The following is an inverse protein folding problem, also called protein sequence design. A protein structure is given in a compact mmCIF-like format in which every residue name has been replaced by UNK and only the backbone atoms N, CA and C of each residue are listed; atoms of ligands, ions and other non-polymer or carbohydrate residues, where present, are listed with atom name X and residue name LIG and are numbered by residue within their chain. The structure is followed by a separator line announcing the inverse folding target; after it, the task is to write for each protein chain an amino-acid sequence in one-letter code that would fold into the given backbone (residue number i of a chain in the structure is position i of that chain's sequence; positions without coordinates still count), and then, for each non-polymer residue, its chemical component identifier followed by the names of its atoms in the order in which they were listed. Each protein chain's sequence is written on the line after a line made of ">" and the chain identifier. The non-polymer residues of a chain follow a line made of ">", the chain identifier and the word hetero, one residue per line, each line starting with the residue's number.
data_IF_923369878791
#
_entry.id   IF_923369878791
#
_cell.length_a   1.000
_cell.length_b   1.000
_cell.length_c   1.000
_cell.angle_alpha   90.00
_cell.angle_beta   90.00
_cell.angle_gamma   90.00
#
_symmetry.space_group_name_H-M   'P 1'
#
loop_
_entity.id
_entity.type
_entity.pdbx_description
1 polymer ?
#
# COMPACT_ATOMS: atom_id res chain seq x y z
N UNK A 1 36.36 -0.96 55.39
CA UNK A 1 35.28 -2.08 54.57
C UNK A 1 33.91 -1.19 55.14
N UNK A 2 33.48 -0.01 54.60
CA UNK A 2 32.32 0.82 54.51
C UNK A 2 31.89 1.83 53.51
N UNK A 3 30.86 1.96 53.43
CA UNK A 3 29.87 2.83 52.59
C UNK A 3 30.35 3.41 50.96
N UNK A 4 30.96 2.06 50.05
CA UNK A 4 30.60 2.32 48.49
C UNK A 4 29.78 1.34 47.99
N UNK A 5 28.81 0.71 48.44
CA UNK A 5 28.20 -0.54 47.57
C UNK A 5 26.58 -0.48 48.07
N UNK A 6 25.84 0.80 47.73
CA UNK A 6 24.97 1.03 48.15
C UNK A 6 24.14 0.95 47.02
N UNK A 7 23.84 0.22 46.36
CA UNK A 7 23.22 -0.34 44.83
C UNK A 7 22.82 1.12 44.32
N UNK A 8 23.68 1.38 43.20
CA UNK A 8 23.04 2.05 42.18
C UNK A 8 21.61 1.76 41.71
N UNK A 9 20.20 2.07 42.51
CA UNK A 9 18.93 1.68 42.43
C UNK A 9 18.80 2.52 41.13
N UNK A 10 18.11 1.82 40.09
CA UNK A 10 17.31 2.54 38.64
C UNK A 10 16.19 2.77 39.09
N UNK A 11 15.57 3.66 38.71
CA UNK A 11 14.29 3.60 38.71
C UNK A 11 13.59 3.98 37.01
N UNK A 12 12.38 2.95 36.65
CA UNK A 12 11.50 3.30 35.51
C UNK A 12 10.58 4.28 36.05
N UNK A 13 10.82 5.88 35.53
CA UNK A 13 9.67 6.87 35.68
C UNK A 13 8.89 7.24 34.37
N UNK A 14 7.29 7.02 34.71
CA UNK A 14 6.42 7.49 33.57
C UNK A 14 6.09 8.45 33.03
N UNK A 15 6.23 9.42 31.94
CA UNK A 15 6.48 10.84 31.42
C UNK A 15 5.50 10.84 30.03
N UNK A 16 4.54 11.69 30.74
CA UNK A 16 3.82 12.39 30.05
C UNK A 16 4.07 13.90 29.33
N UNK A 17 3.98 13.81 27.94
CA UNK A 17 4.06 15.35 27.10
C UNK A 17 3.35 16.09 27.09
N UNK A 18 2.96 17.39 27.31
CA UNK A 18 2.04 18.33 26.87
C UNK A 18 2.08 18.69 25.54
N UNK A 19 1.15 19.04 24.76
CA UNK A 19 1.08 19.25 23.63
C UNK A 19 1.32 17.98 22.69
N UNK A 20 1.99 17.09 22.80
CA UNK A 20 2.01 16.06 22.21
C UNK A 20 1.34 14.75 22.12
N UNK A 21 0.92 14.63 23.50
CA UNK A 21 -0.35 13.72 23.79
C UNK A 21 1.03 12.62 23.98
N UNK A 22 1.95 12.40 24.00
CA UNK A 22 2.77 11.39 23.96
C UNK A 22 3.46 10.39 25.52
N UNK A 23 2.52 9.45 25.61
CA UNK A 23 3.22 8.89 26.59
C UNK A 23 4.50 7.93 26.88
N UNK A 24 5.95 8.00 27.78
CA UNK A 24 6.66 6.89 27.67
C UNK A 24 7.65 7.23 28.99
N UNK A 25 8.08 5.76 29.16
CA UNK A 25 9.39 5.19 30.26
C UNK A 25 10.91 6.07 29.95
N UNK A 26 11.38 6.49 31.06
CA UNK A 26 12.69 7.10 31.29
C UNK A 26 13.67 5.77 32.63
N UNK A 27 14.64 5.24 32.18
CA UNK A 27 15.21 4.71 33.09
C UNK A 27 16.86 5.69 33.80
N UNK A 28 16.54 5.94 34.88
CA UNK A 28 17.52 6.77 35.58
C UNK A 28 17.86 6.37 36.91
N UNK A 29 19.01 6.62 37.30
CA UNK A 29 20.20 6.42 39.20
C UNK A 29 18.66 6.78 39.60
N UNK A 30 18.36 6.36 40.97
CA UNK A 30 17.25 7.08 42.13
C UNK A 30 17.81 8.65 42.67
N UNK A 31 19.24 8.21 43.22
CA UNK A 31 20.09 9.45 43.52
C UNK A 31 20.38 10.59 42.27
N UNK A 32 20.05 10.30 41.18
CA UNK A 32 19.81 11.54 40.11
C UNK A 32 19.60 12.48 40.47
N UNK A 33 19.98 14.49 39.67
CA UNK A 33 19.31 15.36 39.83
C UNK A 33 18.34 15.49 38.66
N UNK A 34 17.65 16.29 38.88
CA UNK A 34 16.18 16.60 37.81
C UNK A 34 16.82 17.52 36.37
N UNK A 35 17.99 17.85 36.46
CA UNK A 35 19.03 17.92 35.59
C UNK A 35 19.49 17.09 34.52
N UNK A 36 19.54 16.04 35.03
CA UNK A 36 19.90 14.62 34.32
C UNK A 36 18.58 13.91 34.19
N UNK A 37 17.89 14.34 34.93
CA UNK A 37 16.49 13.78 34.14
C UNK A 37 15.91 14.45 33.15
N UNK A 38 16.22 15.62 32.83
CA UNK A 38 15.70 16.44 31.40
C UNK A 38 16.66 16.15 30.81
N UNK A 39 18.02 15.95 31.13
CA UNK A 39 18.88 15.60 30.14
C UNK A 39 18.29 13.95 28.95
N UNK A 40 18.26 12.86 30.11
CA UNK A 40 17.89 11.54 30.19
C UNK A 40 16.41 11.91 29.01
N UNK A 41 15.74 12.67 29.48
CA UNK A 41 14.49 12.71 28.51
C UNK A 41 14.74 13.06 27.33
N UNK A 42 15.28 14.60 27.20
CA UNK A 42 15.75 15.10 26.18
C UNK A 42 16.26 14.42 24.93
N UNK A 43 17.08 13.76 25.57
CA UNK A 43 18.33 12.95 24.52
C UNK A 43 16.96 11.76 24.26
N UNK A 44 16.33 10.83 24.95
CA UNK A 44 15.43 10.06 24.45
C UNK A 44 13.91 9.96 23.70
N UNK A 45 13.59 11.58 23.74
CA UNK A 45 12.68 11.63 22.96
C UNK A 45 13.01 12.60 21.68
N UNK A 46 14.69 12.48 21.47
CA UNK A 46 15.46 12.95 20.03
C UNK A 46 15.36 14.39 20.09
N UNK A 47 14.73 15.33 21.45
CA UNK A 47 14.76 16.67 21.01
C UNK A 47 15.81 17.61 20.69
N UNK A 48 17.02 17.06 21.24
CA UNK A 48 18.35 17.55 20.47
C UNK A 48 18.21 17.85 19.27
N UNK A 49 17.89 16.90 18.06
CA UNK A 49 17.37 16.71 16.99
C UNK A 49 16.56 17.54 16.06
N UNK A 50 15.65 17.51 16.92
CA UNK A 50 13.92 18.08 16.32
C UNK A 50 13.84 19.49 16.58
N UNK A 51 14.68 20.02 17.89
CA UNK A 51 14.52 21.22 18.11
C UNK A 51 16.00 22.01 18.09
N UNK A 52 15.59 23.52 18.25
CA UNK A 52 16.82 24.37 18.94
C UNK A 52 16.66 25.03 20.17
N UNK A 53 16.56 24.53 21.20
CA UNK A 53 16.51 23.96 22.89
C UNK A 53 17.45 23.08 23.05
N UNK A 54 18.26 23.45 24.39
CA UNK A 54 19.08 22.53 25.67
C UNK A 54 18.17 21.75 26.41
N UNK A 55 18.39 20.94 26.86
CA UNK A 55 17.45 19.67 27.74
C UNK A 55 17.39 20.52 28.62
N UNK A 56 17.64 21.63 29.75
CA UNK A 56 17.31 22.64 30.22
C UNK A 56 16.28 23.57 30.04
N UNK A 57 15.88 23.70 29.01
CA UNK A 57 14.79 24.43 28.75
C UNK A 57 13.48 23.29 28.82
N UNK A 58 13.08 22.14 29.25
CA UNK A 58 12.43 21.50 29.59
C UNK A 58 11.78 21.76 30.65
N UNK A 59 10.40 22.20 31.28
CA UNK A 59 9.94 22.11 32.36
C UNK A 59 9.49 20.66 32.66
N UNK A 60 9.60 20.57 33.75
CA UNK A 60 9.54 18.92 34.46
C UNK A 60 8.04 19.29 35.61
N UNK A 61 7.28 18.15 35.66
CA UNK A 61 6.18 18.43 36.94
C UNK A 61 6.47 17.19 37.44
N UNK A 62 5.54 17.09 38.44
CA UNK A 62 5.29 16.07 39.03
C UNK A 62 3.81 15.53 38.78
N UNK A 63 3.55 14.32 38.20
CA UNK A 63 2.28 14.18 38.24
C UNK A 63 1.63 13.37 39.67
N UNK A 64 1.56 14.61 39.86
CA UNK A 64 0.80 14.20 41.88
C UNK A 64 0.38 15.25 41.89
N UNK A 65 -1.68 15.28 42.20
CA UNK A 65 -2.32 16.06 43.37
C UNK A 65 -1.89 16.39 44.47
N UNK A 66 -2.26 17.53 44.60
CA UNK A 66 -2.64 17.88 46.20
C UNK A 66 -3.36 17.50 47.24
N UNK A 67 -3.01 16.20 47.43
CA UNK A 67 -3.36 15.22 48.22
C UNK A 67 -3.06 13.66 48.09
N UNK A 68 -2.01 13.95 47.35
CA UNK A 68 -0.62 12.34 47.07
C UNK A 68 -1.15 11.69 46.32
N UNK A 69 -1.82 11.85 45.21
CA UNK A 69 -2.10 10.63 44.76
C UNK A 69 -1.71 11.36 43.21
N UNK A 70 -1.26 9.80 42.64
CA UNK A 70 -0.56 9.87 41.21
C UNK A 70 -1.56 10.20 40.12
N UNK A 71 -1.08 10.77 38.89
CA UNK A 71 -1.92 10.57 37.45
C UNK A 71 -2.03 9.46 37.03
N UNK A 72 -3.18 9.25 36.47
CA UNK A 72 -3.37 7.57 36.07
C UNK A 72 -2.93 7.32 35.05
N UNK A 73 -2.69 6.45 33.82
CA UNK A 73 -2.62 5.76 32.71
C UNK A 73 -3.84 5.91 32.12
N UNK A 74 -4.94 6.50 31.85
CA UNK A 74 -6.19 5.66 31.43
C UNK A 74 -6.11 6.64 30.24
N UNK A 75 -8.13 5.98 29.49
CA UNK A 75 -8.04 6.97 28.18
C UNK A 75 -8.09 8.07 28.27
N UNK A 76 -8.56 8.65 29.08
CA UNK A 76 -8.50 10.72 29.37
C UNK A 76 -7.19 11.29 29.58
N UNK A 77 -6.26 10.35 29.50
CA UNK A 77 -4.75 10.94 29.52
C UNK A 77 -4.45 11.34 28.34
N UNK A 78 -4.63 10.98 27.11
CA UNK A 78 -3.83 11.37 25.86
C UNK A 78 -5.02 12.82 26.08
N UNK A 79 -6.03 12.96 25.29
CA UNK A 79 -6.97 13.76 25.57
C UNK A 79 -6.30 15.47 26.75
N UNK A 80 -5.92 14.81 28.13
CA UNK A 80 -5.05 16.11 28.75
C UNK A 80 -4.12 16.43 28.46
N UNK A 81 -3.52 15.29 27.99
CA UNK A 81 -2.19 15.72 27.77
C UNK A 81 -2.19 16.57 25.99
N UNK A 82 -3.10 16.67 25.29
CA UNK A 82 -2.85 17.45 24.07
C UNK A 82 -3.62 18.64 23.75
N UNK A 83 -4.43 19.20 25.40
CA UNK A 83 -4.72 20.36 25.94
C UNK A 83 -3.75 21.03 26.00
N UNK A 84 -2.74 20.67 26.73
CA UNK A 84 -1.49 21.42 27.10
C UNK A 84 -1.67 21.66 28.78
N UNK A 85 -0.45 22.44 29.23
CA UNK A 85 -0.44 23.03 30.76
C UNK A 85 -1.78 23.98 31.05
N UNK A 86 -1.98 23.44 31.58
CA UNK A 86 -3.76 24.73 32.09
C UNK A 86 -2.77 25.52 33.16
N UNK A 87 -2.98 26.89 33.48
CA UNK A 87 -2.54 27.61 34.86
C UNK A 87 -3.18 26.96 35.57
N UNK A 88 -4.53 26.61 36.04
CA UNK A 88 -5.51 25.62 37.11
C UNK A 88 -5.26 24.12 37.18
N UNK A 89 -3.98 23.69 36.72
CA UNK A 89 -3.78 22.44 36.77
C UNK A 89 -3.36 21.92 38.50
N UNK A 90 -4.02 20.53 38.81
CA UNK A 90 -3.64 20.26 39.91
C UNK A 90 -2.11 19.28 40.03
N UNK A 91 -1.36 19.57 38.95
CA UNK A 91 -0.37 19.33 38.76
C UNK A 91 0.88 20.44 38.84
N UNK A 92 0.83 20.88 39.99
CA UNK A 92 1.77 22.57 39.68
C UNK A 92 2.75 22.32 40.37
N UNK A 93 3.58 20.94 40.77
CA UNK A 93 4.70 21.28 41.96
C UNK A 93 6.05 21.01 40.28
N UNK A 94 6.65 22.12 40.09
CA UNK A 94 7.86 22.18 39.32
C UNK A 94 8.57 21.70 39.78
N UNK A 95 9.52 20.57 39.23
CA UNK A 95 10.93 19.80 39.64
C UNK A 95 12.09 20.95 39.80
N UNK A 96 13.08 20.95 40.57
CA UNK A 96 13.94 22.05 40.23
C UNK A 96 15.41 21.27 39.92
N UNK A 97 15.32 21.56 38.77
CA UNK A 97 16.83 21.27 38.13
C UNK A 97 17.90 20.15 39.04
N UNK A 98 18.59 21.58 40.13
CA UNK A 98 19.61 20.85 40.97
C UNK A 98 18.75 20.03 42.00
N UNK A 99 17.74 19.45 42.06
CA UNK A 99 17.34 18.27 43.70
C UNK A 99 17.66 17.06 42.97
N UNK A 100 17.50 16.46 44.01
CA UNK A 100 17.42 14.61 44.05
C UNK A 100 16.36 14.35 43.73
N UNK A 101 16.48 13.28 42.68
CA UNK A 101 14.87 12.66 42.58
C UNK A 101 14.28 11.49 43.62
N UNK A 102 15.31 11.42 44.43
CA UNK A 102 15.21 10.72 45.97
C UNK A 102 14.49 11.61 47.24
N UNK A 103 14.73 12.66 46.71
CA UNK A 103 14.04 13.62 47.61
C UNK A 103 12.69 13.51 47.99
N UNK A 104 12.62 13.72 49.72
CA UNK A 104 10.89 13.55 49.86
C UNK A 104 10.06 14.26 49.31
N UNK A 105 10.25 15.68 48.65
CA UNK A 105 9.30 16.26 47.98
C UNK A 105 9.02 15.28 46.43
N UNK A 106 9.94 14.85 46.44
CA UNK A 106 9.42 14.18 44.59
C UNK A 106 9.05 12.85 44.79
N UNK A 107 10.20 11.32 44.52
CA UNK A 107 10.18 10.19 44.69
C UNK A 107 10.19 9.56 46.05
N UNK A 108 10.88 10.38 46.98
CA UNK A 108 11.28 9.74 48.50
C UNK A 108 11.81 8.39 48.42
N UNK A 109 11.41 7.73 48.86
CA UNK A 109 11.31 6.07 49.30
C UNK A 109 10.17 5.21 49.00
N UNK A 110 9.01 6.26 47.83
CA UNK A 110 8.13 5.89 47.48
C UNK A 110 8.41 4.14 46.37
N UNK A 111 7.49 3.53 46.61
CA UNK A 111 7.50 2.72 45.49
C UNK A 111 6.58 3.06 44.30
N UNK A 112 6.99 2.95 42.93
CA UNK A 112 6.30 3.85 41.97
C UNK A 112 5.12 2.53 41.15
N UNK A 113 4.08 3.13 41.58
CA UNK A 113 2.91 2.08 41.02
C UNK A 113 3.33 2.05 39.50
N UNK A 114 2.41 0.76 39.04
CA UNK A 114 2.28 0.01 37.69
C UNK A 114 1.05 1.01 37.17
N UNK A 115 0.62 1.39 35.84
CA UNK A 115 -0.05 2.56 35.30
C UNK A 115 -0.34 4.03 35.54
N UNK A 116 0.96 4.14 36.49
CA UNK A 116 0.96 6.07 36.70
C UNK A 116 1.76 6.38 36.26
N UNK A 117 1.19 7.79 35.98
CA UNK A 117 2.17 8.56 35.47
C UNK A 117 2.95 9.22 36.25
N UNK A 118 4.22 9.80 36.36
CA UNK A 118 5.32 10.36 37.31
C UNK A 118 5.45 11.37 37.07
N UNK A 119 6.57 11.85 35.95
CA UNK A 119 6.47 12.73 35.20
C UNK A 119 5.65 13.75 34.28
N UNK A 120 5.86 14.84 34.09
CA UNK A 120 4.95 15.91 32.91
C UNK A 120 5.99 16.59 32.34
N UNK A 121 6.19 16.40 30.93
CA UNK A 121 7.42 17.51 30.20
C UNK A 121 6.08 18.33 29.55
N UNK A 122 6.65 19.94 30.04
CA UNK A 122 6.30 20.75 28.86
C UNK A 122 7.71 21.73 28.55
N UNK A 123 7.75 21.11 26.83
CA UNK A 123 8.35 22.11 25.76
C UNK A 123 8.12 23.95 26.09
N UNK A 124 9.25 24.47 25.51
CA UNK A 124 9.51 25.80 25.75
C UNK A 124 8.82 26.21 24.49
N UNK A 125 7.55 27.33 24.68
CA UNK A 125 6.80 28.12 23.89
C UNK A 125 7.50 27.71 22.42
N UNK A 126 8.61 28.75 22.58
CA UNK A 126 9.48 29.32 20.93
C UNK A 126 9.74 27.98 20.22
N UNK A 127 9.81 26.73 20.82
CA UNK A 127 9.43 25.38 20.37
C UNK A 127 8.46 24.48 19.75
N UNK A 128 7.10 25.32 19.65
CA UNK A 128 6.16 25.34 19.47
C UNK A 128 5.89 25.01 18.15
N UNK A 129 6.78 26.37 17.22
CA UNK A 129 6.15 27.03 15.52
C UNK A 129 7.81 26.64 14.76
N UNK A 130 8.77 26.11 15.38
CA UNK A 130 10.31 25.87 14.50
C UNK A 130 10.48 24.09 14.95
N UNK A 131 9.96 23.52 14.01
CA UNK A 131 10.53 22.29 13.57
C UNK A 131 11.42 22.37 12.68
N UNK A 132 12.63 21.95 13.05
CA UNK A 132 13.57 22.45 11.74
C UNK A 132 13.05 21.45 10.44
N UNK A 133 13.34 22.20 9.18
CA UNK A 133 12.64 21.37 7.86
C UNK A 133 13.51 19.93 7.53
N UNK A 134 14.64 19.55 8.42
CA UNK A 134 15.26 18.82 8.59
C UNK A 134 14.79 17.52 9.39
N UNK A 135 14.45 17.89 10.37
CA UNK A 135 13.30 17.14 11.36
C UNK A 135 12.28 16.50 11.28
N UNK A 136 11.36 17.25 10.32
CA UNK A 136 10.89 16.93 9.59
C UNK A 136 10.73 16.16 8.06
N UNK A 137 11.85 16.33 7.30
CA UNK A 137 12.08 15.68 6.25
C UNK A 137 12.67 14.45 7.12
N UNK A 138 13.18 14.40 8.21
CA UNK A 138 14.25 12.61 8.64
C UNK A 138 12.39 12.14 9.41
N UNK A 139 11.93 12.66 9.74
CA UNK A 139 10.13 12.06 10.40
C UNK A 139 9.72 11.46 9.23
N UNK A 140 9.72 12.19 8.25
CA UNK A 140 9.15 11.53 6.61
C UNK A 140 9.74 10.53 5.81
N UNK A 141 11.32 10.92 6.21
CA UNK A 141 12.16 9.36 5.94
C UNK A 141 12.33 8.27 6.60
N UNK A 142 12.04 8.44 8.04
CA UNK A 142 11.76 7.45 8.76
C UNK A 142 10.15 6.70 9.03
N UNK A 143 9.11 7.32 8.62
CA UNK A 143 8.06 6.92 8.26
C UNK A 143 8.01 6.42 7.08
N UNK A 144 8.59 6.60 6.39
CA UNK A 144 8.74 5.83 5.28
C UNK A 144 9.66 5.01 5.06
N UNK A 145 10.57 4.57 5.86
CA UNK A 145 11.67 3.19 6.19
C UNK A 145 11.14 2.47 6.99
N UNK A 146 10.34 3.08 8.25
CA UNK A 146 10.19 2.03 9.25
C UNK A 146 9.19 1.72 9.14
N UNK A 147 8.27 2.09 8.23
CA UNK A 147 6.53 1.61 8.04
C UNK A 147 6.75 1.29 6.58
N UNK A 148 7.51 -0.15 6.21
CA UNK A 148 6.90 -0.83 4.72
C UNK A 148 5.81 -0.60 4.54
N UNK A 149 4.78 0.44 4.75
CA UNK A 149 3.57 -0.33 4.36
C UNK A 149 3.73 -0.01 2.77
N UNK A 150 3.78 -1.21 2.13
CA UNK A 150 3.59 -1.42 0.55
C UNK A 150 2.17 -0.37 0.30
N UNK A 151 2.51 0.24 -0.87
CA UNK A 151 1.48 1.41 -1.48
C UNK A 151 -0.02 0.47 -2.07
N UNK A 152 -1.06 0.34 -1.45
CA UNK A 152 -2.23 -0.62 -1.84
C UNK A 152 -2.83 -0.36 -2.65
N UNK A 153 -3.19 -0.58 -3.39
CA UNK A 153 -3.89 0.18 -4.97
C UNK A 153 -5.26 -1.41 -4.67
N UNK A 154 -6.13 -0.93 -4.92
CA UNK A 154 -7.45 -1.31 -4.82
C UNK A 154 -8.34 -1.41 -6.30
N UNK A 155 -8.49 -2.28 -6.89
CA UNK A 155 -9.05 -1.81 -8.29
C UNK A 155 -10.21 -1.45 -8.41
N UNK A 156 -11.49 -1.68 -7.32
CA UNK A 156 -12.68 -0.84 -7.79
C UNK A 156 -12.36 0.66 -7.16
N UNK A 157 -11.62 0.87 -6.68
CA UNK A 157 -11.29 2.51 -6.28
C UNK A 157 -10.25 3.18 -7.18
N UNK A 158 -10.11 2.63 -8.61
CA UNK A 158 -9.04 3.31 -9.30
C UNK A 158 -9.97 4.60 -9.67
N UNK A 159 -9.32 5.66 -9.37
CA UNK A 159 -9.58 7.21 -10.58
C UNK A 159 -8.09 7.40 -11.14
N UNK A 160 -8.31 8.18 -11.91
CA UNK A 160 -7.35 8.80 -12.84
C UNK A 160 -6.21 9.00 -11.71
N UNK A 161 -6.44 9.31 -10.59
CA UNK A 161 -5.32 10.04 -9.96
C UNK A 161 -4.30 8.79 -9.42
N UNK A 162 -5.04 8.05 -8.88
CA UNK A 162 -4.68 6.40 -8.23
C UNK A 162 -4.05 5.90 -9.97
N UNK A 163 -4.83 5.80 -10.94
CA UNK A 163 -4.13 4.57 -11.92
C UNK A 163 -2.74 5.48 -12.37
N UNK A 164 -2.71 6.99 -12.54
CA UNK A 164 -1.47 7.63 -12.88
C UNK A 164 -0.52 7.43 -12.04
N UNK A 165 -1.11 7.46 -10.74
CA UNK A 165 0.18 7.34 -9.76
C UNK A 165 0.55 5.43 -9.77
N UNK A 166 0.16 4.55 -10.10
CA UNK A 166 0.29 3.23 -10.72
C UNK A 166 1.38 3.19 -11.25
N UNK A 167 0.58 3.54 -12.47
CA UNK A 167 1.49 3.51 -14.22
C UNK A 167 3.08 4.65 -13.81
N UNK A 168 3.03 5.69 -12.66
CA UNK A 168 4.25 6.31 -12.56
C UNK A 168 5.03 5.08 -11.57
N UNK A 169 4.79 4.52 -10.57
CA UNK A 169 5.40 3.72 -9.65
C UNK A 169 5.78 2.44 -9.99
N UNK A 170 5.12 1.98 -11.13
CA UNK A 170 5.46 0.66 -12.59
C UNK A 170 6.45 1.38 -13.44
N UNK A 171 6.73 2.92 -14.18
CA UNK A 171 7.21 3.38 -15.12
C UNK A 171 6.79 2.78 -16.31
N UNK A 172 5.34 2.57 -16.56
CA UNK A 172 4.42 2.29 -17.75
C UNK A 172 4.02 3.55 -17.66
N UNK A 173 4.03 3.32 -19.72
CA UNK A 173 3.06 4.21 -20.71
C UNK A 173 2.11 3.70 -21.21
N UNK A 174 0.71 4.00 -21.48
CA UNK A 174 -0.48 3.60 -21.88
C UNK A 174 -0.81 4.18 -23.38
N UNK A 175 -0.88 3.72 -24.14
CA UNK A 175 -0.48 3.79 -25.83
C UNK A 175 -1.55 4.23 -26.74
N UNK A 176 -2.90 4.35 -27.11
CA UNK A 176 -3.90 4.53 -28.09
C UNK A 176 -3.54 4.09 -29.15
N UNK A 177 -3.82 2.69 -30.17
CA UNK A 177 -3.75 2.46 -31.44
C UNK A 177 -5.12 2.86 -32.14
N UNK A 178 -4.37 3.18 -33.51
CA UNK A 178 -5.73 3.29 -34.75
C UNK A 178 -6.83 1.42 -34.54
N UNK A 179 -7.59 1.79 -35.41
CA UNK A 179 -9.00 0.83 -35.59
C UNK A 179 -8.67 0.35 -37.17
N UNK A 180 -9.34 -0.09 -37.83
CA UNK A 180 -9.85 -0.28 -38.89
C UNK A 180 -11.32 -0.86 -39.56
N UNK A 181 -11.98 -0.52 -40.26
CA UNK A 181 -13.22 -1.39 -40.26
C UNK A 181 -12.98 -2.31 -40.14
N UNK A 182 -14.20 -3.44 -39.70
CA UNK A 182 -14.59 -4.73 -39.72
C UNK A 182 -15.13 -5.24 -40.93
N UNK A 183 -13.81 -5.75 -41.85
CA UNK A 183 -14.77 -6.51 -43.27
C UNK A 183 -15.04 -7.77 -43.61
N UNK A 184 -15.45 -8.56 -42.64
CA UNK A 184 -15.91 -10.03 -42.26
C UNK A 184 -17.38 -9.63 -43.09
N UNK A 185 -17.63 -10.92 -44.06
CA UNK A 185 -18.41 -11.38 -44.46
C UNK A 185 -19.33 -11.72 -44.05
N UNK A 186 -20.07 -12.13 -42.97
CA UNK A 186 -21.11 -13.08 -41.86
C UNK A 186 -20.37 -13.25 -40.57
N UNK A 187 -20.99 -13.50 -39.60
CA UNK A 187 -21.91 -13.95 -39.12
C UNK A 187 -23.48 -13.01 -38.39
N UNK A 188 -24.26 -13.44 -38.56
CA UNK A 188 -25.48 -12.76 -38.27
C UNK A 188 -24.94 -11.93 -36.92
N UNK A 189 -25.53 -10.56 -37.02
CA UNK A 189 -25.41 -9.75 -36.34
C UNK A 189 -25.52 -9.94 -34.79
N UNK A 190 -24.73 -9.85 -33.88
CA UNK A 190 -24.51 -10.15 -32.62
C UNK A 190 -25.32 -8.67 -32.11
N UNK A 191 -26.33 -9.09 -30.98
CA UNK A 191 -27.17 -7.79 -30.67
C UNK A 191 -26.49 -7.34 -29.68
N UNK A 192 -26.48 -5.92 -28.86
CA UNK A 192 -25.88 -5.51 -28.12
C UNK A 192 -26.70 -6.27 -26.52
N UNK A 193 -25.87 -6.15 -25.73
CA UNK A 193 -26.52 -6.56 -24.38
C UNK A 193 -27.66 -5.84 -23.70
N UNK A 194 -28.62 -6.30 -23.67
CA UNK A 194 -29.83 -5.48 -22.91
C UNK A 194 -29.39 -5.51 -21.21
N UNK A 195 -29.06 -4.77 -20.81
CA UNK A 195 -29.23 -4.35 -19.42
C UNK A 195 -30.75 -4.40 -18.90
N UNK A 196 -30.66 -5.10 -18.35
CA UNK A 196 -32.36 -5.69 -17.96
C UNK A 196 -33.05 -4.78 -16.71
N UNK A 197 -33.91 -4.87 -16.18
CA UNK A 197 -34.95 -4.39 -15.11
C UNK A 197 -36.20 -5.57 -14.59
N UNK A 198 -36.41 -5.42 -13.37
CA UNK A 198 -37.53 -6.19 -13.20
C UNK A 198 -38.41 -5.24 -12.57
N UNK A 199 -40.23 -5.74 -13.08
CA UNK A 199 -40.95 -4.58 -12.49
C UNK A 199 -41.73 -5.35 -11.36
N UNK A 200 -41.84 -4.30 -10.38
CA UNK A 200 -42.73 -4.66 -8.89
C UNK A 200 -44.07 -4.79 -9.64
N UNK A 201 -44.60 -5.71 -8.12
CA UNK A 201 -46.17 -5.43 -8.71
C UNK A 201 -46.79 -4.31 -8.54
N UNK A 202 -46.02 -3.14 -8.79
CA UNK A 202 -46.70 -1.17 -9.03
C UNK A 202 -46.38 -1.27 -10.37
N UNK A 203 -45.78 -1.97 -11.32
CA UNK A 203 -45.44 -1.64 -12.35
C UNK A 203 -44.04 -0.75 -12.44
N UNK A 204 -43.06 -0.35 -11.73
CA UNK A 204 -42.07 0.40 -11.19
C UNK A 204 -40.46 -0.63 -11.61
N UNK A 205 -39.53 -0.25 -11.99
CA UNK A 205 -38.66 -0.57 -12.73
C UNK A 205 -37.95 -0.95 -11.59
N UNK A 206 -37.68 -2.16 -10.95
CA UNK A 206 -36.66 -2.33 -10.15
C UNK A 206 -35.12 -2.70 -10.58
N UNK A 207 -34.20 -2.48 -10.46
CA UNK A 207 -32.26 -2.84 -11.64
C UNK A 207 -32.30 -4.31 -10.70
N UNK A 208 -32.22 -5.04 -11.01
CA UNK A 208 -31.46 -6.04 -10.83
C UNK A 208 -30.05 -5.90 -10.06
N UNK A 209 -30.17 -6.58 -9.57
CA UNK A 209 -28.45 -6.89 -8.38
C UNK A 209 -27.10 -7.14 -9.74
N UNK A 210 -26.09 -6.46 -8.92
CA UNK A 210 -25.19 -7.07 -9.29
C UNK A 210 -24.70 -7.99 -10.14
N UNK A 211 -25.01 -9.19 -9.02
CA UNK A 211 -25.02 -10.56 -8.90
C UNK A 211 -25.72 -10.83 -10.06
N UNK A 212 -26.82 -10.64 -9.98
CA UNK A 212 -27.96 -11.42 -10.83
C UNK A 212 -27.69 -10.59 -12.06
N UNK A 213 -27.24 -9.47 -12.55
CA UNK A 213 -26.47 -9.06 -13.91
C UNK A 213 -25.09 -9.45 -14.53
N UNK A 214 -24.54 -10.03 -13.66
CA UNK A 214 -23.17 -10.87 -13.79
C UNK A 214 -23.39 -12.12 -14.43
N UNK A 215 -24.59 -13.17 -13.74
CA UNK A 215 -24.74 -14.13 -14.33
C UNK A 215 -25.27 -14.14 -15.69
N UNK A 216 -26.18 -12.93 -16.05
CA UNK A 216 -26.48 -12.67 -17.30
C UNK A 216 -25.56 -12.47 -18.37
N UNK A 217 -24.79 -11.40 -18.11
CA UNK A 217 -23.64 -11.40 -19.38
C UNK A 217 -22.45 -12.08 -19.24
N UNK A 218 -22.42 -12.92 -18.19
CA UNK A 218 -21.28 -13.85 -18.38
C UNK A 218 -21.92 -15.22 -19.89
N UNK A 219 -23.40 -15.45 -19.21
CA UNK A 219 -24.07 -16.10 -20.17
C UNK A 219 -23.75 -15.81 -22.05
N UNK A 220 -23.79 -13.92 -21.78
CA UNK A 220 -24.07 -13.20 -23.03
C UNK A 220 -22.48 -13.86 -23.57
N UNK A 221 -21.36 -13.31 -22.70
CA UNK A 221 -20.49 -13.55 -23.51
C UNK A 221 -20.20 -15.17 -23.77
N UNK A 222 -20.28 -16.15 -22.81
CA UNK A 222 -20.09 -17.60 -23.39
C UNK A 222 -20.81 -18.19 -24.60
N UNK A 223 -22.23 -17.55 -24.56
CA UNK A 223 -22.99 -17.59 -25.48
C UNK A 223 -22.17 -17.42 -26.97
N UNK A 224 -21.62 -16.13 -27.25
CA UNK A 224 -20.92 -15.55 -28.16
C UNK A 224 -19.63 -15.56 -28.76
N UNK A 225 -19.04 -16.73 -27.64
CA UNK A 225 -17.65 -17.00 -27.79
C UNK A 225 -17.54 -18.79 -27.56
N UNK A 226 -18.57 -19.45 -27.34
CA UNK A 226 -18.76 -21.28 -27.12
C UNK A 226 -18.08 -21.72 -28.00
N UNK A 227 -18.25 -21.79 -29.37
CA UNK A 227 -17.73 -22.65 -30.18
C UNK A 227 -15.93 -22.33 -29.91
N UNK A 228 -15.30 -21.24 -29.63
CA UNK A 228 -13.75 -21.31 -29.54
C UNK A 228 -14.05 -21.85 -28.18
N UNK A 229 -14.17 -21.85 -26.88
CA UNK A 229 -14.50 -22.57 -25.92
C UNK A 229 -14.58 -24.00 -26.13
N UNK A 230 -15.24 -24.46 -26.68
CA UNK A 230 -15.46 -25.75 -26.57
C UNK A 230 -13.87 -26.23 -27.19
N UNK A 231 -13.55 -25.43 -28.49
CA UNK A 231 -12.73 -26.57 -29.11
C UNK A 231 -11.28 -26.44 -28.05
N UNK A 232 -10.70 -25.59 -28.13
CA UNK A 232 -9.47 -24.99 -26.72
C UNK A 232 -10.12 -25.20 -25.75
N UNK A 233 -10.86 -26.24 -25.09
CA UNK A 233 -11.16 -26.30 -23.81
C UNK A 233 -11.19 -25.55 -22.90
N UNK A 234 -11.60 -24.08 -22.86
CA UNK A 234 -11.72 -22.79 -22.42
C UNK A 234 -13.32 -22.89 -21.45
N UNK A 235 -13.41 -21.92 -20.31
CA UNK A 235 -14.55 -21.51 -19.89
C UNK A 235 -14.33 -20.35 -19.76
N UNK A 236 -15.51 -19.46 -19.15
CA UNK A 236 -15.64 -18.20 -18.63
C UNK A 236 -15.82 -18.54 -17.43
N UNK A 237 -15.72 -17.98 -16.29
CA UNK A 237 -15.92 -18.00 -14.89
C UNK A 237 -15.69 -16.47 -14.18
N UNK A 238 -16.53 -16.13 -13.40
CA UNK A 238 -16.46 -14.66 -12.74
C UNK A 238 -16.20 -14.93 -11.43
N UNK A 239 -14.74 -14.34 -11.11
CA UNK A 239 -14.33 -14.60 -10.01
C UNK A 239 -13.55 -13.62 -8.96
N UNK A 240 -13.72 -13.57 -7.46
CA UNK A 240 -13.03 -12.93 -6.30
C UNK A 240 -11.68 -12.56 -6.03
N UNK A 241 -10.89 -12.89 -7.32
CA UNK A 241 -9.50 -13.08 -6.57
C UNK A 241 -8.46 -11.99 -7.79
N UNK A 242 -7.86 -11.38 -7.34
CA UNK A 242 -7.43 -11.15 -7.85
C UNK A 242 -6.22 -9.74 -7.38
N UNK A 243 -5.67 -10.60 -6.33
CA UNK A 243 -4.74 -9.72 -5.51
C UNK A 243 -3.40 -9.98 -5.45
N UNK A 244 -2.23 -9.38 -5.67
CA UNK A 244 -0.53 -9.64 -6.13
C UNK A 244 0.00 -8.52 -5.32
N UNK A 245 1.52 -8.67 -4.67
CA UNK A 245 2.55 -8.48 -4.41
C UNK A 245 3.08 -8.14 -5.47
N UNK A 246 3.17 -6.86 -5.82
CA UNK A 246 4.48 -6.71 -7.28
C UNK A 246 5.69 -6.97 -6.85
N UNK A 247 6.21 -8.51 -7.20
CA UNK A 247 7.78 -7.96 -7.16
C UNK A 247 9.08 -7.16 -7.53
N UNK A 248 9.74 -7.01 -6.60
CA UNK A 248 10.73 -5.91 -6.85
C UNK A 248 10.06 -4.41 -6.54
N UNK A 249 8.63 -4.06 -5.77
CA UNK A 249 8.13 -2.77 -5.89
C UNK A 249 7.30 -3.31 -4.10
N UNK A 250 7.54 -1.77 -4.12
CA UNK A 250 6.65 -1.48 -2.85
C UNK A 250 5.35 -1.65 -2.59
N UNK A 251 4.24 -2.06 -3.75
CA UNK A 251 3.26 -2.01 -4.15
C UNK A 251 1.89 -3.50 -3.91
N UNK A 252 1.11 -3.01 -3.39
CA UNK A 252 -0.28 -4.23 -3.77
C UNK A 252 -1.32 -3.66 -4.67
N UNK A 253 -1.24 -4.72 -5.55
CA UNK A 253 -3.03 -4.67 -5.98
C UNK A 253 -3.85 -5.65 -5.15
N UNK A 254 -4.96 -5.03 -5.07
CA UNK A 254 -6.24 -6.14 -4.15
C UNK A 254 -6.98 -5.41 -5.15
N UNK A 255 -7.87 -6.84 -5.54
CA UNK A 255 -9.39 -6.97 -5.42
C UNK A 255 -9.93 -8.06 -6.40
N UNK A 256 -11.06 -7.80 -7.24
CA UNK A 256 -11.57 -9.01 -7.63
C UNK A 256 -11.74 -8.56 -9.10
N UNK A 257 -12.21 -9.53 -10.58
CA UNK A 257 -12.33 -8.77 -11.97
C UNK A 257 -13.91 -9.65 -11.70
N UNK A 258 -14.63 -9.18 -13.04
CA UNK A 258 -15.63 -9.57 -13.12
C UNK A 258 -15.41 -10.80 -13.95
N UNK A 259 -15.23 -11.26 -15.01
CA UNK A 259 -14.84 -12.24 -15.55
C UNK A 259 -13.49 -12.93 -16.27
N UNK A 260 -13.02 -13.61 -15.91
CA UNK A 260 -12.02 -14.44 -16.40
C UNK A 260 -12.39 -15.37 -18.02
N UNK A 261 -11.35 -15.67 -18.98
CA UNK A 261 -11.61 -17.01 -19.86
C UNK A 261 -10.08 -17.58 -19.52
N UNK A 262 -10.47 -19.10 -18.96
CA UNK A 262 -9.18 -19.87 -18.99
C UNK A 262 -9.93 -21.61 -18.89
N UNK A 263 -8.56 -22.05 -18.64
CA UNK A 263 -8.89 -23.50 -19.02
C UNK A 263 -10.00 -24.21 -18.26
N UNK A 264 -10.77 -24.81 -19.19
CA UNK A 264 -11.82 -25.62 -18.53
C UNK A 264 -11.86 -26.76 -17.29
N UNK A 265 -10.39 -26.94 -16.88
CA UNK A 265 -9.99 -27.81 -15.67
C UNK A 265 -10.73 -26.55 -14.69
N UNK A 266 -10.76 -25.65 -14.62
CA UNK A 266 -11.41 -24.52 -13.30
C UNK A 266 -12.66 -24.89 -13.16
N UNK A 267 -14.03 -25.50 -14.43
CA UNK A 267 -14.78 -25.50 -14.45
C UNK A 267 -15.64 -26.93 -13.68
N UNK A 268 -14.11 -27.77 -14.04
CA UNK A 268 -14.35 -29.52 -13.46
C UNK A 268 -13.96 -29.53 -11.90
N UNK A 269 -12.85 -28.41 -11.85
CA UNK A 269 -12.10 -28.51 -10.77
C UNK A 269 -12.23 -27.46 -9.86
N UNK A 270 -13.11 -26.66 -8.88
CA UNK A 270 -13.50 -25.70 -8.61
C UNK A 270 -12.09 -24.92 -7.93
N UNK A 271 -11.19 -25.73 -6.80
CA UNK A 271 -10.49 -25.58 -6.17
C UNK A 271 -9.27 -24.90 -7.23
N UNK A 272 -9.19 -25.38 -8.10
CA UNK A 272 -8.26 -24.66 -9.40
C UNK A 272 -8.13 -23.72 -10.10
N UNK A 273 -9.60 -23.04 -9.78
CA UNK A 273 -9.67 -21.39 -10.08
C UNK A 273 -8.76 -20.75 -9.29
N UNK A 274 -8.23 -20.91 -8.50
CA UNK A 274 -7.20 -20.29 -7.39
C UNK A 274 -5.79 -20.00 -8.22
N UNK A 275 -5.21 -21.24 -8.73
CA UNK A 275 -4.14 -21.65 -9.54
C UNK A 275 -3.96 -20.95 -10.86
N UNK A 276 -5.30 -20.10 -11.56
CA UNK A 276 -5.47 -19.45 -12.64
C UNK A 276 -5.19 -20.30 -13.72
N UNK A 277 -5.20 -21.33 -14.30
CA UNK A 277 -5.21 -22.47 -15.07
C UNK A 277 -5.24 -21.91 -17.07
N UNK A 278 -4.10 -21.32 -17.64
CA UNK A 278 -4.10 -21.06 -18.84
C UNK A 278 -4.98 -19.77 -18.78
N UNK A 279 -5.29 -18.87 -18.25
CA UNK A 279 -5.82 -17.87 -18.51
C UNK A 279 -4.95 -17.16 -19.93
N UNK A 280 -6.14 -17.10 -20.62
CA UNK A 280 -6.11 -15.98 -21.52
C UNK A 280 -6.72 -14.39 -21.44
N UNK A 281 -7.62 -14.37 -20.79
CA UNK A 281 -7.46 -13.04 -20.27
C UNK A 281 -8.82 -12.19 -19.54
N UNK A 282 -8.97 -11.50 -19.50
CA UNK A 282 -10.24 -10.82 -18.45
C UNK A 282 -10.84 -10.20 -18.86
N UNK A 283 -12.25 -9.87 -18.34
CA UNK A 283 -13.04 -8.98 -19.02
C UNK A 283 -14.11 -7.87 -17.34
N UNK A 284 -13.34 -7.16 -17.86
CA UNK A 284 -14.51 -5.62 -16.69
C UNK A 284 -15.39 -5.06 -17.27
N UNK A 285 -16.27 -5.55 -16.90
CA UNK A 285 -18.23 -5.06 -17.26
C UNK A 285 -18.34 -3.56 -16.09
N UNK A 286 -18.64 -2.87 -17.18
CA UNK A 286 -19.33 -1.50 -16.70
C UNK A 286 -20.82 -1.49 -17.68
N UNK A 287 -21.51 -1.01 -16.38
CA UNK A 287 -22.95 -0.66 -17.37
C UNK A 287 -22.83 0.90 -18.09
N UNK A 288 -22.16 1.62 -17.13
CA UNK A 288 -21.46 3.26 -17.70
C UNK A 288 -19.91 2.63 -17.50
N UNK A 289 -19.61 3.22 -18.78
CA UNK A 289 -17.39 3.59 -19.02
C UNK A 289 -18.03 4.92 -18.69
N UNK A 290 -16.96 5.78 -17.64
CA UNK A 290 -17.03 7.15 -16.98
C UNK A 290 -15.67 7.02 -17.39
N UNK A 291 -15.07 8.61 -17.31
CA UNK A 291 -13.35 9.05 -17.63
C UNK A 291 -12.88 8.33 -16.46
N UNK A 292 -11.61 7.29 -16.16
CA UNK A 292 -11.47 6.77 -15.22
C UNK A 292 -11.38 5.25 -15.47
N UNK A 293 -12.69 4.46 -15.69
CA UNK A 293 -12.90 3.31 -15.95
C UNK A 293 -12.10 2.76 -16.13
N UNK A 294 -10.72 2.69 -17.30
CA UNK A 294 -9.67 2.15 -17.47
C UNK A 294 -8.40 1.89 -16.78
N UNK A 295 -7.95 2.64 -15.49
CA UNK A 295 -7.71 2.62 -14.27
C UNK A 295 -7.91 1.37 -13.49
N UNK A 296 -9.23 1.18 -13.60
CA UNK A 296 -9.50 -0.24 -12.95
C UNK A 296 -9.08 -1.56 -14.25
N UNK A 297 -9.37 -1.66 -14.97
CA UNK A 297 -8.93 -2.70 -16.04
C UNK A 297 -7.40 -2.67 -16.14
N UNK A 298 -6.85 -1.35 -16.39
CA UNK A 298 -5.18 -1.61 -16.21
C UNK A 298 -4.96 -2.43 -15.42
N UNK A 299 -5.23 -1.63 -13.87
CA UNK A 299 -4.48 -2.64 -12.82
C UNK A 299 -5.14 -4.06 -12.72
N UNK A 300 -6.00 -4.35 -12.88
CA UNK A 300 -6.51 -6.11 -13.20
C UNK A 300 -5.64 -6.49 -14.32
N UNK A 301 -5.69 -5.88 -15.44
CA UNK A 301 -4.46 -6.27 -16.47
C UNK A 301 -2.95 -6.78 -15.86
N UNK A 302 -2.70 -5.48 -14.72
CA UNK A 302 -1.26 -6.21 -14.25
C UNK A 302 -0.64 -6.80 -13.39
N UNK A 303 -2.15 -6.74 -12.18
CA UNK A 303 -2.12 -8.04 -11.51
C UNK A 303 -2.59 -9.48 -12.26
N UNK A 304 -2.99 -9.37 -12.69
CA UNK A 304 -3.47 -10.87 -13.65
C UNK A 304 -1.92 -11.40 -14.41
N UNK A 305 -0.82 -10.10 -14.83
CA UNK A 305 -0.22 -10.85 -15.63
C UNK A 305 1.04 -11.09 -14.80
N UNK A 306 1.44 -10.38 -13.31
CA UNK A 306 1.94 -10.92 -12.24
C UNK A 306 1.43 -12.49 -11.65
N UNK A 307 0.32 -13.03 -12.04
CA UNK A 307 -0.37 -14.00 -11.09
C UNK A 307 -0.09 -15.39 -12.23
N UNK A 308 -0.09 -14.70 -13.37
CA UNK A 308 0.27 -16.33 -14.61
C UNK A 308 1.19 -15.89 -15.21
N UNK A 309 1.82 -17.40 -16.13
CA UNK A 309 3.09 -17.31 -16.67
C UNK A 309 2.77 -16.57 -18.30
N UNK A 310 1.72 -16.83 -18.71
CA UNK A 310 1.61 -16.41 -19.97
C UNK A 310 1.10 -14.86 -20.27
N UNK A 311 1.41 -14.28 -21.28
CA UNK A 311 1.05 -12.89 -21.94
C UNK A 311 -0.45 -13.16 -22.16
N UNK A 312 -1.85 -12.30 -21.05
CA UNK A 312 -2.82 -11.66 -20.73
C UNK A 312 -3.09 -11.04 -21.99
N UNK A 313 -4.48 -10.67 -21.66
CA UNK A 313 -5.24 -9.12 -22.18
C UNK A 313 -5.98 -9.11 -21.30
N UNK A 314 -6.77 -7.77 -21.63
CA UNK A 314 -7.81 -7.32 -20.67
C UNK A 314 -8.89 -6.76 -21.34
N UNK A 315 -9.92 -6.47 -21.03
CA UNK A 315 -11.48 -5.79 -21.68
C UNK A 315 -12.22 -5.01 -20.87
N UNK A 316 -12.20 -3.91 -21.20
CA UNK A 316 -13.46 -3.19 -20.48
C UNK A 316 -14.54 -2.72 -21.51
N UNK A 317 -15.71 -3.03 -21.03
CA UNK A 317 -16.65 -3.32 -21.30
C UNK A 317 -17.97 -2.98 -21.36
N UNK A 318 -18.67 -2.19 -21.83
CA UNK A 318 -20.91 -2.45 -21.16
C UNK A 318 -21.61 -3.10 -22.16
N UNK A 319 -20.73 -3.67 -22.78
CA UNK A 319 -21.60 -4.99 -23.67
C UNK A 319 -22.27 -4.35 -25.01
N UNK A 320 -22.72 -3.02 -24.97
CA UNK A 320 -22.86 -2.52 -26.26
C UNK A 320 -22.25 -2.02 -27.52
N UNK A 321 -21.24 -0.78 -26.86
CA UNK A 321 -20.78 0.21 -27.71
C UNK A 321 -19.41 0.42 -27.28
N UNK A 322 -18.99 -0.13 -26.08
CA UNK A 322 -17.82 0.33 -25.96
C UNK A 322 -16.80 -1.00 -25.53
N UNK A 323 -15.96 -1.48 -26.33
CA UNK A 323 -15.08 -2.51 -26.29
C UNK A 323 -13.66 -2.35 -26.24
N UNK A 324 -13.18 -1.97 -24.78
CA UNK A 324 -11.68 -1.13 -25.19
C UNK A 324 -10.67 -2.24 -24.65
N UNK A 325 -10.00 -2.82 -25.41
CA UNK A 325 -9.46 -4.03 -24.97
C UNK A 325 -7.41 -3.56 -24.75
N UNK A 326 -6.65 -4.14 -23.86
CA UNK A 326 -5.32 -3.20 -23.36
C UNK A 326 -4.70 -4.65 -23.07
N UNK A 327 -3.59 -4.86 -23.61
CA UNK A 327 -2.14 -5.22 -23.74
C UNK A 327 -0.67 -4.81 -23.39
N UNK A 328 -0.10 -5.79 -22.77
CA UNK A 328 1.66 -5.55 -22.72
C UNK A 328 2.00 -5.93 -23.91
N UNK A 329 2.66 -4.61 -25.13
CA UNK A 329 3.28 -4.90 -25.72
C UNK A 329 4.66 -5.09 -26.36
N UNK A 330 5.31 -3.83 -25.37
CA UNK A 330 7.01 -3.37 -25.86
C UNK A 330 7.40 -2.50 -24.30
N UNK A 331 8.72 -2.61 -24.59
CA UNK A 331 9.53 -1.67 -23.40
C UNK A 331 10.39 -1.37 -24.06
N UNK A 332 10.38 0.60 -24.51
CA UNK A 332 11.67 1.66 -24.66
C UNK A 332 12.26 1.19 -23.64
N UNK A 333 13.76 1.58 -23.66
CA UNK A 333 14.56 1.62 -22.30
C UNK A 333 14.23 1.96 -21.22
N UNK A 334 13.54 2.99 -21.24
CA UNK A 334 13.16 3.68 -19.78
C UNK A 334 11.87 3.40 -19.03
N UNK A 335 10.81 2.35 -20.36
CA UNK A 335 9.46 2.44 -19.73
C UNK A 335 8.70 1.20 -20.24
N UNK A 336 7.97 0.60 -19.68
CA UNK A 336 6.87 -0.55 -20.32
C UNK A 336 6.13 0.00 -20.89
N UNK A 337 5.03 -0.28 -22.25
CA UNK A 337 4.54 0.49 -23.33
C UNK A 337 2.87 -0.90 -22.91
N UNK A 338 2.15 -0.22 -22.32
CA UNK A 338 0.83 -0.73 -22.63
C UNK A 338 0.01 -0.34 -23.70
N UNK A 339 -0.32 -1.08 -24.77
CA UNK A 339 -1.02 -0.96 -25.93
C UNK A 339 -2.78 -0.25 -25.57
N UNK A 340 -4.08 0.33 -26.06
CA UNK A 340 -5.05 0.14 -26.04
C UNK A 340 -5.63 0.80 -27.24
N UNK A 341 -6.55 -0.20 -27.69
CA UNK A 341 -7.73 0.29 -28.90
C UNK A 341 -9.48 0.18 -28.41
N UNK A 342 -10.15 0.55 -29.25
CA UNK A 342 -11.63 0.08 -28.74
C UNK A 342 -12.45 0.37 -30.07
N UNK A 343 -13.29 -0.87 -29.65
CA UNK A 343 -14.24 -1.44 -30.89
C UNK A 343 -15.65 -1.00 -30.67
N UNK A 344 -16.33 -0.34 -31.36
CA UNK A 344 -17.70 -0.27 -31.13
C UNK A 344 -18.61 -0.74 -31.15
N UNK A 345 -18.55 -1.71 -32.51
CA UNK A 345 -19.44 -3.02 -32.91
C UNK A 345 -19.08 -4.07 -31.92
N UNK A 346 -20.27 -5.23 -31.45
CA UNK A 346 -20.32 -6.63 -30.58
C UNK A 346 -19.79 -7.60 -31.48
N UNK A 347 -20.11 -7.47 -33.00
CA UNK A 347 -19.72 -8.21 -33.59
C UNK A 347 -18.40 -8.18 -33.84
N UNK A 348 -17.61 -7.35 -34.29
CA UNK A 348 -16.18 -6.71 -34.57
C UNK A 348 -15.43 -7.00 -33.28
N UNK A 349 -15.86 -6.55 -31.83
CA UNK A 349 -15.68 -7.29 -30.72
C UNK A 349 -15.34 -8.48 -30.06
N UNK A 350 -16.28 -9.38 -30.47
CA UNK A 350 -16.53 -10.99 -30.34
C UNK A 350 -15.70 -11.58 -31.29
N UNK A 351 -15.73 -10.88 -32.63
CA UNK A 351 -14.54 -11.61 -33.57
C UNK A 351 -13.16 -11.35 -33.44
N UNK A 352 -12.67 -9.98 -32.46
CA UNK A 352 -10.82 -10.25 -31.56
C UNK A 352 -11.16 -11.40 -30.82
N UNK A 353 -11.95 -11.04 -30.06
CA UNK A 353 -12.23 -12.21 -29.18
C UNK A 353 -11.46 -13.83 -29.43
N UNK A 354 -12.80 -14.40 -30.43
CA UNK A 354 -12.51 -15.70 -30.80
C UNK A 354 -11.15 -15.49 -31.71
N UNK A 355 -10.63 -14.74 -32.49
CA UNK A 355 -9.56 -14.44 -33.11
C UNK A 355 -8.24 -14.61 -32.21
N UNK A 356 -8.45 -14.09 -30.75
CA UNK A 356 -7.86 -14.06 -29.62
C UNK A 356 -7.52 -15.73 -29.03
N UNK A 357 -8.57 -16.18 -28.68
CA UNK A 357 -8.54 -17.06 -27.83
C UNK A 357 -8.26 -18.77 -28.90
N UNK A 358 -8.29 -18.55 -30.23
CA UNK A 358 -8.19 -19.35 -31.29
C UNK A 358 -6.76 -19.65 -31.14
N UNK A 359 -5.99 -18.82 -31.48
CA UNK A 359 -4.26 -18.72 -31.71
C UNK A 359 -3.93 -19.54 -30.26
N UNK A 360 -2.99 -20.25 -30.20
CA UNK A 360 -1.90 -20.99 -29.35
C UNK A 360 -0.65 -19.66 -28.86
N UNK A 361 -1.11 -20.09 -27.54
CA UNK A 361 0.06 -18.75 -27.02
C UNK A 361 1.52 -19.39 -27.33
N UNK A 362 1.91 -18.78 -28.73
CA UNK A 362 3.39 -19.07 -28.69
C UNK A 362 3.91 -17.25 -28.49
N UNK A 363 4.62 -17.17 -27.19
CA UNK A 363 5.82 -16.03 -26.99
C UNK A 363 6.25 -15.41 -27.87
N UNK A 364 6.16 -14.12 -28.14
CA UNK A 364 7.04 -13.19 -29.04
C UNK A 364 6.22 -13.38 -30.47
N UNK A 365 5.45 -14.05 -31.19
CA UNK A 365 4.79 -14.37 -32.48
C UNK A 365 4.06 -13.12 -32.63
N UNK A 366 3.68 -12.54 -34.21
CA UNK A 366 3.13 -11.51 -34.28
C UNK A 366 1.60 -12.18 -34.32
N UNK A 367 0.29 -11.15 -33.49
CA UNK A 367 -1.26 -11.53 -33.44
C UNK A 367 -1.93 -10.61 -34.13
N UNK A 368 -2.24 -11.16 -35.53
CA UNK A 368 -3.23 -10.38 -36.44
C UNK A 368 -4.87 -10.22 -36.00
N UNK A 369 -5.50 -9.13 -35.16
CA UNK A 369 -6.59 -9.28 -34.71
C UNK A 369 -7.83 -8.29 -35.66
N UNK A 370 -9.21 -9.01 -35.75
CA UNK A 370 -9.75 -7.92 -36.75
C UNK A 370 -9.83 -6.92 -36.16
N UNK A 371 -10.63 -5.72 -37.15
CA UNK A 371 -9.80 -3.95 -36.53
C UNK A 371 -8.97 -3.54 -35.84
N UNK A 372 -7.99 -4.18 -36.23
CA UNK A 372 -6.36 -3.38 -35.13
C UNK A 372 -5.46 -3.75 -36.80
N UNK A 373 -5.33 -1.83 -36.60
CA UNK A 373 -4.54 -1.80 -37.64
C UNK A 373 -3.15 -2.57 -37.97
N UNK A 374 -2.40 -3.14 -37.08
CA UNK A 374 -1.03 -3.03 -36.99
C UNK A 374 -1.08 -4.62 -36.27
N UNK A 375 -0.11 -5.65 -36.80
CA UNK A 375 0.18 -7.06 -36.43
C UNK A 375 0.41 -6.69 -34.88
N UNK A 376 0.18 -7.28 -33.78
CA UNK A 376 0.56 -6.91 -32.38
C UNK A 376 1.25 -8.05 -31.87
N UNK A 377 2.21 -7.59 -31.10
CA UNK A 377 2.77 -8.63 -30.03
C UNK A 377 2.47 -8.30 -28.60
N UNK A 378 1.61 -9.58 -28.03
CA UNK A 378 1.90 -9.67 -26.68
C UNK A 378 2.96 -9.78 -25.72
N UNK A 379 3.01 -9.54 -24.82
CA UNK A 379 4.86 -9.80 -24.05
C UNK A 379 4.12 -9.86 -22.75
N UNK A 380 5.48 -10.13 -21.88
CA UNK A 380 5.07 -10.46 -20.53
C UNK A 380 5.17 -8.95 -19.78
N UNK A 381 4.31 -8.19 -18.64
CA UNK A 381 5.10 -7.59 -17.92
C UNK A 381 6.58 -7.90 -16.91
N UNK A 382 5.99 -8.92 -16.58
CA UNK A 382 6.65 -9.30 -15.25
C UNK A 382 8.07 -9.48 -15.83
N UNK A 383 8.16 -9.86 -16.96
CA UNK A 383 9.80 -10.10 -17.78
C UNK A 383 9.69 -8.85 -18.20
N UNK A 384 9.75 -7.78 -18.22
CA UNK A 384 10.14 -6.09 -18.73
C UNK A 384 10.22 -5.29 -17.77
N UNK A 385 9.46 -5.05 -16.47
CA UNK A 385 9.48 -4.64 -15.74
C UNK A 385 11.10 -4.62 -15.08
N UNK A 386 11.70 -3.74 -14.88
CA UNK A 386 13.02 -3.71 -13.82
C UNK A 386 13.18 -4.82 -12.83
N UNK A 387 13.39 -5.77 -12.50
CA UNK A 387 13.63 -6.27 -10.83
C UNK A 387 14.82 -5.33 -10.34
N UNK A 388 14.61 -4.92 -9.59
CA UNK A 388 15.59 -4.27 -8.53
C UNK A 388 16.83 -5.23 -8.33
N UNK A 389 16.92 -6.33 -8.86
CA UNK A 389 18.23 -7.17 -8.81
C UNK A 389 18.18 -8.44 -9.98
N UNK A 390 19.14 -7.81 -10.70
CA UNK A 390 20.65 -8.44 -11.01
C UNK A 390 20.87 -7.61 -12.34
N UNK A 391 22.27 -7.09 -12.19
CA UNK A 391 23.38 -6.72 -13.04
C UNK A 391 23.24 -5.21 -14.24
N UNK A 392 23.56 -3.84 -13.46
CA UNK A 392 23.24 -3.20 -13.95
C UNK A 392 22.98 -2.04 -13.91
N UNK A 393 23.92 -1.48 -12.86
CA UNK A 393 24.33 0.25 -12.27
C UNK A 393 23.09 0.26 -10.76
N UNK A 394 24.28 0.28 -9.83
CA UNK A 394 24.11 0.36 -8.48
C UNK A 394 23.07 1.34 -8.38
N UNK A 395 22.06 1.21 -7.71
CA UNK A 395 21.03 2.39 -7.82
C UNK A 395 19.77 2.08 -6.41
N UNK A 396 19.40 0.42 -5.96
CA UNK A 396 18.63 0.31 -5.10
C UNK A 396 19.52 -0.31 -3.89
N UNK A 397 20.77 -1.23 -3.86
CA UNK A 397 21.11 -1.86 -2.65
C UNK A 397 22.09 -0.81 -2.25
N UNK A 398 23.18 -0.95 -3.27
CA UNK A 398 24.36 0.52 -2.73
C UNK A 398 23.78 1.46 -2.73
N UNK A 399 22.28 2.29 -3.26
CA UNK A 399 22.45 3.78 -2.19
C UNK A 399 21.35 3.33 -1.07
N UNK A 400 20.61 1.45 -0.86
CA UNK A 400 20.51 1.71 0.56
C UNK A 400 21.09 1.73 1.86
N UNK A 401 22.70 0.93 1.28
CA UNK A 401 23.40 0.86 2.10
C UNK A 401 24.57 2.01 2.34
N UNK A 402 24.73 3.28 1.22
CA UNK A 402 25.26 4.48 1.33
C UNK A 402 24.30 5.44 1.90
N UNK A 403 23.29 5.22 1.99
CA UNK A 403 21.95 6.46 2.08
C UNK A 403 22.13 5.87 3.60
N UNK A 404 22.19 4.19 4.03
CA UNK A 404 22.30 4.00 6.02
C UNK A 404 23.56 4.51 6.45
N UNK A 405 24.91 4.63 5.60
CA UNK A 405 26.21 4.94 6.08
C UNK A 405 26.04 6.76 6.32
N UNK A 406 25.47 7.54 5.15
CA UNK A 406 25.79 9.19 5.15
C UNK A 406 24.55 8.81 6.35
N UNK A 407 23.24 8.64 6.58
CA UNK A 407 22.57 8.71 7.40
C UNK A 407 23.35 8.42 9.35
N UNK A 408 23.87 7.46 9.16
CA UNK A 408 24.56 6.92 10.16
C UNK A 408 25.58 7.57 10.24
N UNK A 409 25.86 8.56 9.28
CA UNK A 409 27.82 9.17 9.50
C UNK A 409 27.12 11.06 9.89
N UNK A 410 25.96 10.96 10.35
CA UNK A 410 24.97 12.15 10.71
C UNK A 410 24.82 12.23 11.94
N UNK A 411 23.65 11.22 12.14
CA UNK A 411 23.32 10.69 13.36
C UNK A 411 23.51 9.31 13.72
N UNK A 412 24.51 8.96 14.01
CA UNK A 412 24.78 7.72 14.45
C UNK A 412 24.50 6.38 14.21
N UNK A 413 24.78 5.38 14.27
CA UNK A 413 24.38 4.16 13.68
C UNK A 413 22.77 3.69 14.57
N UNK A 414 22.09 3.55 13.74
CA UNK A 414 20.53 3.40 13.56
C UNK A 414 20.71 1.62 13.74
N UNK A 415 19.78 1.27 14.54
CA UNK A 415 19.65 -0.63 14.81
C UNK A 415 18.35 -0.68 14.09
N UNK A 416 17.39 -0.10 13.68
CA UNK A 416 16.09 -0.38 13.40
C UNK A 416 16.44 0.12 11.59
N UNK A 417 17.09 1.00 11.28
CA UNK A 417 17.58 1.02 9.72
C UNK A 417 18.61 0.17 9.53
N UNK A 418 19.58 -0.56 10.11
CA UNK A 418 20.30 -1.67 10.00
C UNK A 418 19.48 -2.65 9.93
N UNK A 419 18.07 -2.87 10.33
CA UNK A 419 17.96 -3.95 10.20
C UNK A 419 17.24 -4.32 9.13
N UNK A 420 16.55 -2.67 8.45
CA UNK A 420 15.82 -2.45 7.57
C UNK A 420 16.50 -2.53 5.99
N UNK A 421 17.71 -2.14 6.31
CA UNK A 421 18.37 -2.29 5.28
C UNK A 421 19.10 -3.75 5.24
N UNK A 422 19.41 -4.65 5.79
CA UNK A 422 19.66 -6.26 6.70
C UNK A 422 18.56 -6.80 5.29
N UNK A 423 17.12 -6.68 5.65
CA UNK A 423 16.05 -7.38 5.34
C UNK A 423 16.24 -7.31 3.77
N UNK A 424 16.15 -5.57 3.46
CA UNK A 424 16.32 -5.52 2.05
C UNK A 424 17.19 -6.24 1.31
N UNK A 425 18.33 -6.19 1.55
CA UNK A 425 19.30 -7.39 1.01
C UNK A 425 19.00 -8.50 1.03
N UNK A 426 18.77 -9.50 2.73
CA UNK A 426 18.05 -10.65 2.54
C UNK A 426 17.32 -10.82 1.35
N UNK A 427 16.45 -9.90 1.43
CA UNK A 427 15.03 -10.41 0.12
C UNK A 427 15.62 -10.33 -1.23
N UNK A 428 17.04 -10.07 -1.59
CA UNK A 428 17.79 -10.04 -2.97
C UNK A 428 18.82 -11.10 -3.00
N UNK A 429 18.20 -11.87 -2.02
CA UNK A 429 18.85 -13.20 -2.05
C UNK A 429 18.03 -14.65 -2.35
N UNK A 430 18.27 -15.06 -3.51
CA UNK A 430 16.94 -16.25 -4.00
C UNK A 430 16.90 -17.31 -3.04
N UNK A 431 18.05 -17.41 -1.98
CA UNK A 431 17.43 -18.18 -0.72
C UNK A 431 16.44 -18.01 0.29
N UNK A 432 16.77 -16.85 0.53
CA UNK A 432 16.01 -15.88 1.50
C UNK A 432 14.53 -15.59 1.26
N UNK A 433 14.53 -15.55 -0.13
CA UNK A 433 13.19 -14.72 -0.56
C UNK A 433 11.93 -15.28 -0.11
N UNK A 434 11.85 -16.53 0.39
CA UNK A 434 11.20 -17.69 1.37
C UNK A 434 10.98 -17.05 2.66
N UNK A 435 11.49 -17.17 3.44
CA UNK A 435 12.00 -17.15 5.11
C UNK A 435 11.57 -15.78 5.73
N UNK A 436 10.59 -14.87 5.04
CA UNK A 436 10.10 -13.39 5.85
C UNK A 436 9.07 -13.03 5.12
#
# INVERSE_FOLDING_TARGET
>A
MDDAEKNMEKVKLQCGVYGEGSVFSVEIERNADVEALQEAIFYKKRYNHQYKFDSSALTLYLARKEGGAWLKSDPTLKPFLKQGRQSDSDYVVEMIPNWKLNKPAYFGDFKLGEEEIHVLVELPEAAAGEKSATAQMVKEIHDQVVQTKRKRYVHSEMSSNKGNALLQDLNIRVKPVGTVPFTSRDPAPVQAFKWESVCDGRGQNIALTEEQQRERYREYVEYNIGDVLAEKKLCVLGKNILSVAVPGHDIDLVGRTDILVLSALAKQFPHYVELLPEVKMLIEVKKVVKAGSGFQALSELIALDFLVDDPVMALLTNLTDHWQFFWVSDKNNNYVIIQTTTVTEPGAAFAVIRTLLAQSPTGDADITLPCFEEPMKRRKLAKMLPTISEGGESSGIRAAIERYYDIASVLGPDIDMARATANQIARTIPVFSYYT
#
